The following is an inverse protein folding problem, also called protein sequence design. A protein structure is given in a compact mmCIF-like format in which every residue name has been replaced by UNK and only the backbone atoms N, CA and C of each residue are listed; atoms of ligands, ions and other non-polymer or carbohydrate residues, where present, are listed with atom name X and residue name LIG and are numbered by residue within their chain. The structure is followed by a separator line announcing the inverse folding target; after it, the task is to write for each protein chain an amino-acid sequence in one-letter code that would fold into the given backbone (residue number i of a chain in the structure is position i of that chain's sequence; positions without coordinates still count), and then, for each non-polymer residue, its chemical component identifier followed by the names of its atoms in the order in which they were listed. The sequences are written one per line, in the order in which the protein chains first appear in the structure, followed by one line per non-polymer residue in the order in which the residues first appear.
data_IF_422729212234
#
_entry.id   IF_422729212234
#
_cell.length_a   1.000
_cell.length_b   1.000
_cell.length_c   1.000
_cell.angle_alpha   90.00
_cell.angle_beta   90.00
_cell.angle_gamma   90.00
#
_symmetry.space_group_name_H-M   'P 1'
#
loop_
_entity.id
_entity.type
_entity.pdbx_description
1 polymer ?
#
# COMPACT_ATOMS: atom_id res chain seq x y z
N UNK A 1 -8.46 4.44 -3.35
CA UNK A 1 -8.97 4.55 -2.45
C UNK A 1 -8.92 5.92 -1.15
N UNK A 2 -7.83 6.31 -0.85
CA UNK A 2 -8.01 7.95 -0.42
C UNK A 2 -7.12 8.54 -0.39
N UNK A 3 -7.45 9.68 -0.15
CA UNK A 3 -6.13 11.28 -0.19
C UNK A 3 -6.23 12.14 0.95
N UNK A 4 -5.01 12.56 0.86
CA UNK A 4 -5.48 13.86 2.27
C UNK A 4 -4.21 14.60 1.73
N UNK A 5 -4.33 16.00 1.37
CA UNK A 5 -3.14 16.94 1.42
C UNK A 5 -2.30 17.12 0.63
N UNK A 6 -1.98 16.31 -0.56
CA UNK A 6 -1.09 16.08 -1.69
C UNK A 6 -0.40 14.65 -1.11
N UNK A 7 -1.35 13.48 -0.30
CA UNK A 7 -1.16 12.31 -0.39
C UNK A 7 -2.02 11.55 -1.23
N UNK A 8 -1.94 10.25 -1.49
CA UNK A 8 -2.73 9.10 -2.26
C UNK A 8 -2.49 7.92 -1.86
N UNK A 9 -3.44 7.30 -1.64
CA UNK A 9 -3.26 5.78 -1.48
C UNK A 9 -4.84 5.30 -2.61
N UNK A 10 -3.67 4.28 -3.42
CA UNK A 10 -4.67 3.30 -4.65
C UNK A 10 -4.42 1.36 -4.41
N UNK A 11 -5.58 0.98 -4.97
CA UNK A 11 -4.95 -0.35 -5.29
C UNK A 11 -4.63 -0.52 -6.34
N UNK A 12 -3.41 -1.06 -6.88
CA UNK A 12 -2.94 -1.21 -8.02
C UNK A 12 -4.07 -1.80 -8.77
N UNK A 13 -3.59 -1.64 -10.41
CA UNK A 13 -4.85 -2.62 -11.21
C UNK A 13 -3.71 -4.35 -11.42
N UNK A 14 -2.56 -4.34 -11.36
CA UNK A 14 -2.02 -5.60 -10.70
C UNK A 14 -1.45 -6.21 -9.21
N UNK A 15 -2.45 -5.60 -8.32
CA UNK A 15 -1.61 -5.93 -6.95
C UNK A 15 -1.80 -7.31 -6.85
N UNK A 16 -0.29 -7.46 -5.85
CA UNK A 16 -0.19 -8.78 -5.98
C UNK A 16 -0.35 -9.40 -4.39
N UNK A 17 -1.12 -8.56 -3.82
CA UNK A 17 -1.57 -9.11 -2.31
C UNK A 17 -3.05 -8.58 -2.24
N UNK A 18 -4.29 -9.42 -1.38
CA UNK A 18 -5.71 -9.19 -1.42
C UNK A 18 -5.60 -8.02 -1.02
N UNK A 19 -6.34 -6.39 -1.30
CA UNK A 19 -6.74 -5.23 -0.80
C UNK A 19 -5.19 -4.64 -0.78
N UNK A 20 -3.93 -5.04 -1.68
CA UNK A 20 -2.76 -4.03 -1.46
C UNK A 20 -2.97 -2.72 -1.73
N UNK A 21 -2.20 -1.77 -1.58
CA UNK A 21 -2.31 -0.48 -1.77
C UNK A 21 -1.02 0.00 -1.93
N UNK A 22 -1.01 1.07 -2.38
CA UNK A 22 0.42 1.99 -2.68
C UNK A 22 -0.13 3.09 -1.96
N UNK A 23 0.86 3.65 -1.48
CA UNK A 23 0.73 5.02 -1.12
C UNK A 23 1.69 6.05 -1.64
N UNK A 24 1.68 7.23 -1.60
CA UNK A 24 2.84 8.14 -2.38
C UNK A 24 1.96 9.66 -2.62
N UNK A 25 3.23 10.37 -2.65
CA UNK A 25 2.78 11.55 -2.55
C UNK A 25 2.46 12.03 -3.81
N UNK A 26 1.77 13.33 -4.62
CA UNK A 26 1.55 13.64 -5.59
C UNK A 26 2.62 14.06 -6.30
N UNK A 27 3.08 14.99 -5.47
CA UNK A 27 4.15 16.23 -5.53
C UNK A 27 5.64 15.26 -5.97
N UNK A 28 5.99 15.19 -6.95
CA UNK A 28 7.76 14.67 -6.96
C UNK A 28 8.66 14.98 -5.97
N UNK A 29 9.09 13.69 -5.45
CA UNK A 29 9.80 13.92 -3.94
C UNK A 29 10.51 12.42 -3.96
N UNK A 30 12.02 12.54 -3.64
CA UNK A 30 12.86 11.33 -4.02
C UNK A 30 12.78 10.25 -2.78
N UNK A 31 12.37 10.97 -0.90
CA UNK A 31 12.77 10.37 -0.14
C UNK A 31 11.77 10.81 1.10
N UNK A 32 11.39 10.14 2.08
CA UNK A 32 10.61 10.74 3.29
C UNK A 32 11.06 12.01 3.69
N UNK A 33 12.23 12.41 4.44
CA UNK A 33 12.97 13.52 4.48
C UNK A 33 12.78 14.75 4.00
N UNK A 34 12.71 14.47 2.08
CA UNK A 34 12.50 15.71 1.33
C UNK A 34 10.86 16.04 1.47
N UNK A 35 10.05 15.13 1.99
CA UNK A 35 8.33 15.22 2.11
C UNK A 35 7.97 15.41 3.50
N UNK A 36 8.88 16.32 4.44
CA UNK A 36 8.59 16.37 6.05
C UNK A 36 7.78 17.40 6.03
N UNK A 37 7.65 18.33 4.89
CA UNK A 37 6.17 19.17 5.11
C UNK A 37 5.22 18.70 5.07
N UNK A 38 4.75 17.17 4.44
CA UNK A 38 3.39 17.06 4.30
C UNK A 38 3.79 15.70 5.12
N UNK A 39 4.02 15.80 6.35
CA UNK A 39 3.88 14.60 7.05
C UNK A 39 2.49 14.59 7.65
N UNK A 40 2.51 15.22 8.14
CA UNK A 40 0.89 15.59 8.66
C UNK A 40 -0.33 14.84 7.72
N UNK A 41 0.13 15.35 6.33
CA UNK A 41 -1.07 14.30 5.69
C UNK A 41 -0.87 13.34 5.46
N UNK A 42 0.17 12.73 5.67
CA UNK A 42 0.38 11.42 5.38
C UNK A 42 0.20 10.51 6.64
N UNK A 43 0.31 11.29 7.85
CA UNK A 43 -0.49 10.41 9.27
C UNK A 43 -1.56 10.29 9.06
N UNK A 44 -2.27 11.52 8.49
CA UNK A 44 -4.22 11.14 8.52
C UNK A 44 -4.15 10.42 7.73
N UNK A 45 -3.43 10.41 6.72
CA UNK A 45 -4.18 9.37 5.33
C UNK A 45 -3.23 8.00 6.27
N UNK A 46 -2.55 7.65 6.55
CA UNK A 46 -2.40 6.70 7.31
C UNK A 46 -3.44 5.62 8.46
N UNK A 47 -3.26 6.78 9.41
CA UNK A 47 -4.55 6.49 10.37
C UNK A 47 -5.94 6.22 9.28
N UNK A 48 -6.17 6.75 8.71
CA UNK A 48 -7.91 6.62 7.90
C UNK A 48 -7.14 5.40 7.59
N UNK A 49 -6.44 4.70 6.52
CA UNK A 49 -6.15 3.52 5.08
C UNK A 49 -6.29 2.25 6.17
N UNK A 50 -5.18 2.58 7.37
CA UNK A 50 -5.03 1.13 8.69
C UNK A 50 -7.03 0.76 9.14
N UNK A 51 -6.99 1.90 9.73
CA UNK A 51 -8.73 2.01 10.39
C UNK A 51 -9.73 1.14 8.83
N UNK A 52 -9.54 1.75 7.61
CA UNK A 52 -10.34 0.57 6.72
C UNK A 52 -10.26 -0.55 6.68
N UNK A 53 -8.91 -0.57 6.63
CA UNK A 53 -8.34 -2.29 6.65
C UNK A 53 -8.95 -3.44 7.73
N UNK A 54 -8.95 -2.32 8.93
CA UNK A 54 -9.86 -3.21 10.41
C UNK A 54 -11.39 -3.49 10.14
N UNK A 55 -11.45 -2.52 10.04
CA UNK A 55 -13.14 -2.19 9.55
C UNK A 55 -13.42 -3.41 8.40
N UNK A 56 -12.77 -3.44 7.22
CA UNK A 56 -13.05 -4.46 5.81
C UNK A 56 -13.84 -6.15 6.51
N UNK A 57 -13.00 -6.42 8.20
CA UNK A 57 -13.30 -7.73 8.35
C UNK A 57 -13.64 -7.53 9.55
N UNK A 58 -14.25 -6.05 10.52
CA UNK A 58 -14.27 -5.96 11.86
C UNK A 58 -13.37 -6.39 12.89
N UNK A 59 -11.86 -6.48 12.11
CA UNK A 59 -10.89 -7.35 13.20
C UNK A 59 -9.40 -6.91 13.04
N UNK A 60 -8.62 -6.89 13.34
CA UNK A 60 -7.61 -5.86 13.23
C UNK A 60 -7.06 -6.91 11.97
N UNK A 61 -6.43 -5.89 10.91
CA UNK A 61 -5.68 -6.52 9.52
C UNK A 61 -4.35 -6.99 9.98
N UNK A 62 -3.70 -7.97 9.73
CA UNK A 62 -2.67 -8.13 9.91
C UNK A 62 -2.22 -8.25 8.25
N UNK A 63 -0.84 -7.16 8.19
CA UNK A 63 -0.40 -6.68 7.10
C UNK A 63 1.19 -6.86 7.08
N UNK A 64 2.01 -6.56 5.75
CA UNK A 64 3.53 -6.27 5.97
C UNK A 64 3.45 -4.51 5.33
N UNK A 65 4.38 -3.75 5.23
CA UNK A 65 4.18 -2.37 4.48
C UNK A 65 5.83 -2.34 4.58
N UNK A 66 6.15 -1.38 3.86
CA UNK A 66 7.51 -1.52 3.10
C UNK A 66 8.09 -0.29 2.51
N UNK A 67 8.53 0.81 2.35
CA UNK A 67 8.88 1.99 1.52
C UNK A 67 10.46 1.70 0.75
N UNK A 68 9.67 2.49 -0.47
CA UNK A 68 10.63 2.89 -1.27
C UNK A 68 10.95 4.17 -1.94
N UNK A 69 12.21 4.58 -1.56
CA UNK A 69 12.96 5.64 -2.13
C UNK A 69 14.19 6.01 -2.46
N UNK A 70 14.47 6.43 -2.95
CA UNK A 70 15.98 7.08 -3.62
C UNK A 70 17.14 6.48 -2.45
N UNK A 71 18.04 5.32 -3.03
CA UNK A 71 19.02 5.05 -2.83
C UNK A 71 19.83 6.14 -2.06
N UNK A 72 20.35 5.80 -0.56
CA UNK A 72 21.30 6.90 -0.07
C UNK A 72 22.98 6.24 -0.45
N UNK A 73 23.31 6.60 -1.53
CA UNK A 73 24.89 6.00 -1.97
C UNK A 73 25.22 7.27 -2.26
N UNK A 74 24.84 8.86 -1.89
CA UNK A 74 25.09 9.84 -2.79
C UNK A 74 24.74 9.81 -4.44
N UNK A 75 24.24 9.03 -5.17
CA UNK A 75 24.01 9.44 -6.39
C UNK A 75 22.72 10.18 -6.59
N UNK A 76 22.69 10.39 -8.08
CA UNK A 76 21.55 11.61 -8.21
C UNK A 76 20.34 10.11 -8.88
N UNK A 77 19.21 11.01 -8.26
CA UNK A 77 18.25 9.65 -8.57
C UNK A 77 16.96 10.54 -8.93
N UNK A 78 17.12 11.05 -10.14
CA UNK A 78 16.07 12.17 -10.53
C UNK A 78 14.47 11.56 -10.75
N UNK A 79 14.30 10.64 -11.05
CA UNK A 79 13.43 9.30 -11.23
C UNK A 79 12.84 8.62 -10.34
N UNK A 80 13.80 8.78 -8.62
CA UNK A 80 13.12 8.16 -7.21
C UNK A 80 11.89 8.76 -7.10
N UNK A 81 10.73 7.97 -6.66
CA UNK A 81 9.29 8.58 -6.36
C UNK A 81 9.38 7.89 -4.85
N UNK A 82 9.36 8.37 -3.55
CA UNK A 82 8.66 7.76 -2.74
C UNK A 82 7.45 7.34 -2.43
N UNK A 83 7.02 6.43 -2.25
CA UNK A 83 5.73 5.63 -2.07
C UNK A 83 6.72 4.44 -1.02
N UNK A 84 5.05 3.86 -0.64
CA UNK A 84 4.57 2.39 0.69
C UNK A 84 3.52 1.53 -0.33
N UNK A 85 4.46 0.17 0.09
CA UNK A 85 3.64 -0.93 -0.44
C UNK A 85 3.09 -1.06 0.99
N UNK A 86 1.67 -1.21 0.90
CA UNK A 86 0.80 -2.13 2.17
C UNK A 86 0.46 -3.36 1.79
N UNK A 87 0.97 -4.60 1.96
CA UNK A 87 0.65 -6.19 1.90
C UNK A 87 -0.44 -6.67 2.78
N UNK A 88 -1.73 -6.55 3.14
CA UNK A 88 -2.74 -7.24 3.68
C UNK A 88 -2.59 -8.83 3.82
N UNK A 89 -2.49 -9.55 4.79
CA UNK A 89 -2.59 -10.99 4.47
C UNK A 89 -3.69 -11.30 4.49
N UNK A 90 -4.90 -11.24 4.66
CA UNK A 90 -6.29 -11.65 4.69
C UNK A 90 -7.16 -11.74 3.18
N UNK A 91 -7.88 -12.69 2.58
CA UNK A 91 -8.48 -12.61 1.22
C UNK A 91 -9.75 -12.02 1.67
N UNK A 92 -10.55 -13.01 2.71
CA UNK A 92 -11.65 -13.20 3.39
C UNK A 92 -11.57 -13.02 5.18
N UNK A 93 -12.54 -12.55 5.39
CA UNK A 93 -12.80 -12.97 6.95
C UNK A 93 -11.72 -14.35 7.74
N UNK A 94 -11.09 -14.05 8.46
CA UNK A 94 -9.76 -15.30 9.48
C UNK A 94 -9.32 -16.04 7.99
N UNK A 95 -8.79 -15.45 6.99
CA UNK A 95 -8.35 -16.38 5.76
C UNK A 95 -7.58 -15.46 5.13
N UNK A 96 -6.14 -16.15 5.78
CA UNK A 96 -4.80 -15.78 5.45
C UNK A 96 -4.66 -15.90 3.62
N UNK A 97 -3.55 -15.58 2.83
CA UNK A 97 -2.87 -15.94 1.87
C UNK A 97 -1.54 -16.54 2.27
N UNK A 98 -1.37 -16.92 1.60
CA UNK A 98 0.10 -17.71 1.73
C UNK A 98 0.60 -17.58 0.26
N UNK A 99 2.24 -16.99 0.22
CA UNK A 99 2.98 -17.07 -0.57
C UNK A 99 3.69 -18.33 -0.67
N UNK A 100 3.60 -19.08 -1.62
CA UNK A 100 3.64 -20.56 -1.47
C UNK A 100 4.73 -21.07 -2.58
N UNK A 101 5.33 -22.20 -3.19
CA UNK A 101 5.85 -22.86 -3.58
C UNK A 101 5.43 -22.19 -5.24
N UNK A 102 4.18 -21.66 -5.82
CA UNK A 102 3.84 -21.63 -6.93
C UNK A 102 4.31 -20.18 -7.28
N UNK A 103 4.39 -19.04 -6.37
CA UNK A 103 5.05 -17.40 -6.31
C UNK A 103 6.17 -17.72 -6.30
N UNK A 104 6.94 -18.25 -5.05
CA UNK A 104 8.07 -18.46 -4.35
C UNK A 104 8.87 -18.91 -5.92
N UNK A 105 8.67 -20.20 -6.37
CA UNK A 105 9.11 -20.82 -8.04
C UNK A 105 9.32 -20.20 -8.92
N UNK A 106 8.37 -19.30 -9.41
CA UNK A 106 7.64 -18.81 -10.50
C UNK A 106 8.39 -17.45 -10.48
N UNK A 107 8.36 -16.65 -9.52
CA UNK A 107 8.28 -15.39 -9.85
C UNK A 107 6.54 -14.53 -9.66
N UNK A 108 5.61 -15.88 -10.05
CA UNK A 108 4.47 -14.96 -10.78
C UNK A 108 3.33 -14.98 -9.44
N UNK A 109 2.92 -13.77 -9.23
CA UNK A 109 1.98 -13.72 -8.00
C UNK A 109 0.62 -13.70 -8.52
N UNK A 110 -0.38 -14.48 -7.29
CA UNK A 110 -2.09 -14.81 -7.86
C UNK A 110 -2.75 -14.37 -6.70
N UNK A 111 -3.25 -13.44 -6.94
CA UNK A 111 -3.82 -12.46 -6.41
C UNK A 111 -5.48 -12.87 -7.13
N UNK A 112 -5.91 -13.62 -5.65
CA UNK A 112 -7.86 -13.87 -6.21
C UNK A 112 -8.81 -12.97 -5.62
N UNK A 113 -8.32 -11.71 -5.01
CA UNK A 113 -9.10 -10.99 -4.95
C UNK A 113 -9.19 -9.48 -6.26
N UNK A 114 -10.32 -9.44 -6.95
CA UNK A 114 -9.89 -8.43 -8.00
C UNK A 114 -9.62 -7.03 -7.69
N UNK A 115 -8.80 -6.11 -8.24
CA UNK A 115 -8.13 -5.46 -7.80
C UNK A 115 -9.42 -4.01 -7.92
N UNK A 116 -10.14 -3.59 -8.82
CA UNK A 116 -11.01 -2.84 -8.62
C UNK A 116 -12.67 -3.06 -7.43
N UNK A 117 -12.62 -4.15 -7.14
CA UNK A 117 -13.73 -4.67 -6.16
C UNK A 117 -12.59 -4.90 -4.87
N UNK A 118 -11.48 -4.74 -4.44
CA UNK A 118 -10.82 -4.60 -3.23
C UNK A 118 -11.22 -2.81 -3.38
N UNK A 119 -10.81 -2.26 -4.40
CA UNK A 119 -10.71 -0.93 -4.24
C UNK A 119 -11.71 -0.12 -3.86
N UNK A 120 -13.15 -0.70 -4.06
CA UNK A 120 -14.46 -0.37 -3.99
C UNK A 120 -14.57 -0.65 -2.16
N UNK A 121 -14.67 -1.93 -1.75
CA UNK A 121 -14.59 -2.78 -0.21
C UNK A 121 -13.90 -1.80 0.32
N UNK A 122 -12.59 -1.54 -0.18
CA UNK A 122 -11.88 -0.95 0.76
C UNK A 122 -12.83 1.13 1.02
N UNK A 123 -13.25 1.20 0.05
CA UNK A 123 -13.90 2.74 0.21
C UNK A 123 -15.14 3.00 0.91
N UNK A 124 -15.64 2.08 1.07
CA UNK A 124 -16.67 1.63 1.31
C UNK A 124 -16.56 1.04 3.36
N UNK A 125 -15.94 0.24 3.44
CA UNK A 125 -15.54 0.32 4.88
C UNK A 125 -14.77 1.60 5.52
#
# INVERSE_FOLDING_TARGET
VAGHDGWRAWVPAAASWPYGLVIAPRDHVGDLPDAEPSWPALAALLVDLFGRLDRLFDAPMPYMWWWHQRPTDGGDWPRAHVHAHVAPLLRRPGTPRFVAAGELGSGVYFNPVEPAAAAAALRDA
#
